data_IF_097060318092
#
_entry.id   IF_097060318092
#
_cell.length_a   1.000
_cell.length_b   1.000
_cell.length_c   1.000
_cell.angle_alpha   90.00
_cell.angle_beta   90.00
_cell.angle_gamma   90.00
#
_symmetry.space_group_name_H-M   'P 1'
#
loop_
_entity.id
_entity.type
_entity.pdbx_description
1 polymer ?
#
# COMPACT_ATOMS: atom_id res chain seq x y z
N UNK A 1 -3.88 -20.05 -6.42
CA UNK A 1 -3.12 -18.84 -6.14
C UNK A 1 -3.66 -17.50 -5.82
N UNK A 2 -4.97 -18.28 -4.93
CA UNK A 2 -5.35 -16.97 -4.83
C UNK A 2 -4.75 -16.07 -3.17
N UNK A 3 -4.22 -16.86 -2.50
CA UNK A 3 -3.51 -16.02 -1.62
C UNK A 3 -2.45 -15.43 -1.52
N UNK A 4 -1.95 -15.44 -2.59
CA UNK A 4 -0.97 -14.15 -3.02
C UNK A 4 -1.41 -12.94 -3.17
N UNK A 5 -2.97 -12.57 -3.92
CA UNK A 5 -3.46 -11.59 -4.72
C UNK A 5 -4.13 -10.84 -3.11
N UNK A 6 -4.67 -11.47 -1.58
CA UNK A 6 -4.88 -11.37 -0.89
C UNK A 6 -3.50 -10.32 0.32
N UNK A 7 -2.57 -11.21 0.19
CA UNK A 7 -1.39 -11.02 0.84
C UNK A 7 -0.97 -9.34 0.23
N UNK A 8 -0.71 -9.72 -0.50
CA UNK A 8 -0.14 -8.28 -1.57
C UNK A 8 -1.46 -7.09 -1.60
N UNK A 9 -2.45 -7.36 -1.20
CA UNK A 9 -3.54 -6.13 -0.98
C UNK A 9 -3.21 -5.81 0.65
N UNK A 10 -3.07 -6.49 1.55
CA UNK A 10 -2.91 -6.33 2.60
C UNK A 10 -1.20 -5.63 3.65
N UNK A 11 -0.78 -6.44 2.52
CA UNK A 11 0.76 -5.76 2.54
C UNK A 11 1.25 -4.09 2.22
N UNK A 12 0.28 -3.38 0.90
CA UNK A 12 0.56 -2.45 0.80
C UNK A 12 -0.30 -1.51 1.20
N UNK A 13 -1.82 -1.86 1.68
CA UNK A 13 -2.93 -0.98 1.90
C UNK A 13 -3.30 -0.91 3.77
N UNK A 14 -2.79 -1.77 4.39
CA UNK A 14 -2.84 -2.12 5.72
C UNK A 14 -1.44 -1.97 6.22
N UNK A 15 -0.50 -2.67 6.18
CA UNK A 15 0.36 -2.82 7.11
C UNK A 15 1.36 -1.41 7.45
N UNK A 16 1.81 -1.32 8.28
CA UNK A 16 3.02 0.02 8.77
C UNK A 16 4.53 -0.13 8.48
N UNK A 17 4.66 0.97 7.46
CA UNK A 17 6.12 0.69 7.85
C UNK A 17 6.83 1.53 8.12
N UNK A 18 8.26 1.85 9.08
CA UNK A 18 8.28 2.64 9.66
C UNK A 18 9.49 3.48 8.40
N UNK A 19 9.81 3.35 7.15
CA UNK A 19 10.21 3.90 6.02
C UNK A 19 8.69 5.09 5.46
N UNK A 20 7.82 5.09 5.98
CA UNK A 20 6.53 5.36 4.91
C UNK A 20 6.33 6.51 6.64
N UNK A 21 6.61 6.46 8.01
CA UNK A 21 6.41 7.51 8.99
C UNK A 21 5.11 6.34 9.85
N UNK A 22 5.46 5.13 9.92
CA UNK A 22 4.11 4.52 10.35
C UNK A 22 2.95 4.38 9.30
N UNK A 23 3.15 3.86 8.03
CA UNK A 23 2.00 4.03 7.19
C UNK A 23 2.28 3.13 6.71
N UNK A 24 0.95 2.70 5.88
CA UNK A 24 0.87 1.56 4.52
C UNK A 24 1.59 2.43 3.35
N UNK A 25 2.53 1.23 2.84
CA UNK A 25 3.60 1.34 1.24
C UNK A 25 2.78 2.14 0.14
N UNK A 26 1.41 1.87 0.18
CA UNK A 26 0.74 2.75 -0.54
C UNK A 26 0.60 4.63 -0.16
N UNK A 27 0.64 5.00 0.80
CA UNK A 27 0.62 6.33 0.50
C UNK A 27 2.45 7.34 0.76
N UNK A 28 3.28 6.34 0.02
CA UNK A 28 4.30 7.19 -0.55
C UNK A 28 4.27 7.35 -2.15
N UNK A 29 3.34 6.45 -2.80
CA UNK A 29 2.76 6.72 -3.86
C UNK A 29 2.70 7.95 -4.07
N UNK A 30 3.32 8.93 -5.38
CA UNK A 30 2.67 9.70 -5.68
C UNK A 30 1.71 9.85 -6.92
N UNK A 31 1.56 8.66 -7.85
CA UNK A 31 1.19 8.43 -9.31
C UNK A 31 0.53 7.19 -9.63
N UNK A 32 -0.32 7.39 -8.63
CA UNK A 32 -1.45 6.09 -8.70
C UNK A 32 -2.83 7.10 -9.23
N UNK A 33 -3.46 6.11 -10.26
CA UNK A 33 -4.88 6.34 -10.59
C UNK A 33 -5.95 6.73 -9.57
N UNK A 34 -6.50 7.91 -9.60
CA UNK A 34 -7.17 8.20 -8.54
C UNK A 34 -6.48 9.41 -7.57
N UNK A 35 -5.24 9.44 -7.45
CA UNK A 35 -4.82 10.39 -6.26
C UNK A 35 -4.67 11.94 -6.69
N UNK A 36 -4.65 12.46 -7.99
CA UNK A 36 -4.82 13.08 -8.27
C UNK A 36 -6.42 13.53 -8.92
N UNK A 37 -6.60 14.88 -7.91
CA UNK A 37 -7.90 15.83 -8.25
C UNK A 37 -7.25 17.13 -8.65
#
# INVERSE_FOLDING_TARGET
RAALAAWIHEYNHHRPHTACGNKPPVTRLTNLSGQYI
#
